data_IF_428304117831
#
_entry.id   IF_428304117831
#
_cell.length_a   1.000
_cell.length_b   1.000
_cell.length_c   1.000
_cell.angle_alpha   90.00
_cell.angle_beta   90.00
_cell.angle_gamma   90.00
#
_symmetry.space_group_name_H-M   'P 1'
#
loop_
_entity.id
_entity.type
_entity.pdbx_description
1 polymer ?
#
# COMPACT_ATOMS: atom_id res chain seq x y z
N UNK A 1 8.73 16.12 8.60
CA UNK A 1 8.64 15.26 8.55
C UNK A 1 9.41 14.32 7.88
N UNK A 2 10.36 13.41 8.80
CA UNK A 2 11.54 12.56 8.02
C UNK A 2 11.19 11.31 7.26
N UNK A 3 11.79 11.03 6.39
CA UNK A 3 11.36 9.88 5.80
C UNK A 3 10.73 8.56 6.50
N UNK A 4 11.19 8.42 7.61
CA UNK A 4 10.80 6.99 8.57
C UNK A 4 9.16 7.47 8.55
N UNK A 5 9.18 8.48 9.38
CA UNK A 5 7.39 8.56 9.44
C UNK A 5 6.37 8.15 8.57
N UNK A 6 6.78 8.78 7.16
CA UNK A 6 6.06 8.56 5.92
C UNK A 6 5.98 6.88 5.49
N UNK A 7 7.08 6.14 5.93
CA UNK A 7 7.55 5.02 5.93
C UNK A 7 6.65 3.84 6.94
N UNK A 8 6.86 4.31 8.16
CA UNK A 8 5.94 3.53 8.99
C UNK A 8 4.14 3.82 9.01
N UNK A 9 3.93 5.37 8.22
CA UNK A 9 2.67 5.40 8.27
C UNK A 9 2.27 4.21 6.97
N UNK A 10 2.95 4.37 6.03
CA UNK A 10 2.75 3.64 4.84
C UNK A 10 2.45 2.30 5.42
N UNK A 11 3.22 1.73 6.33
CA UNK A 11 3.20 0.09 6.88
C UNK A 11 2.29 -0.15 7.82
N UNK A 12 1.80 0.54 8.77
CA UNK A 12 0.26 0.84 9.50
C UNK A 12 -0.80 0.24 8.63
N UNK A 13 -1.00 1.64 7.25
CA UNK A 13 -2.35 1.49 6.37
C UNK A 13 -2.05 0.48 5.72
N UNK A 14 -0.95 -0.68 5.08
CA UNK A 14 -0.63 -1.73 4.84
C UNK A 14 -1.81 -2.54 5.80
N UNK A 15 -1.00 -3.26 6.98
CA UNK A 15 -1.61 -4.03 7.54
C UNK A 15 -3.32 -3.42 7.80
N UNK A 16 -3.48 -2.27 7.99
CA UNK A 16 -5.09 -2.57 8.00
C UNK A 16 -5.56 -3.18 6.65
N UNK A 17 -4.85 -3.05 5.66
CA UNK A 17 -5.21 -2.75 4.40
C UNK A 17 -5.48 -4.55 4.36
N UNK A 18 -4.38 -5.42 4.30
CA UNK A 18 -4.24 -6.67 4.51
C UNK A 18 -5.35 -7.43 5.55
N UNK A 19 -5.66 -6.69 6.60
CA UNK A 19 -6.35 -7.42 7.79
C UNK A 19 -8.02 -7.10 7.15
N UNK A 20 -8.07 -6.06 6.36
CA UNK A 20 -9.87 -5.75 5.64
C UNK A 20 -9.66 -6.51 4.89
N UNK A 21 -9.02 -6.74 3.56
CA UNK A 21 -9.38 -7.38 2.19
C UNK A 21 -8.97 -8.45 1.98
N UNK A 22 -7.65 -9.15 2.76
CA UNK A 22 -6.93 -10.40 2.84
C UNK A 22 -5.94 -10.40 1.16
N UNK A 23 -6.26 -11.50 0.59
CA UNK A 23 -6.08 -12.18 -0.72
C UNK A 23 -6.49 -10.83 -1.49
N UNK A 24 -7.80 -10.30 -1.53
CA UNK A 24 -8.06 -9.10 -1.99
C UNK A 24 -7.73 -8.03 -2.32
N UNK A 25 -6.27 -7.82 -1.17
CA UNK A 25 -5.50 -6.14 -0.97
C UNK A 25 -5.14 -5.72 -2.33
N UNK A 26 -4.40 -6.61 -2.82
CA UNK A 26 -4.06 -6.45 -4.40
C UNK A 26 -5.00 -5.56 -5.34
N UNK A 27 -6.32 -6.35 -5.65
CA UNK A 27 -6.87 -5.84 -6.31
C UNK A 27 -7.69 -4.47 -6.23
N UNK A 28 -7.70 -3.88 -4.80
CA UNK A 28 -8.39 -3.10 -3.96
C UNK A 28 -7.10 -2.06 -4.57
N UNK A 29 -5.70 -2.02 -4.24
CA UNK A 29 -4.91 -1.34 -4.39
C UNK A 29 -5.00 -0.88 -5.69
N UNK A 30 -5.31 -1.78 -6.89
CA UNK A 30 -4.85 -1.39 -8.02
C UNK A 30 -6.05 -0.49 -8.65
N UNK A 31 -7.59 -1.09 -8.41
CA UNK A 31 -8.67 -0.20 -8.18
C UNK A 31 -8.20 1.45 -8.38
N UNK A 32 -7.80 1.55 -6.48
CA UNK A 32 -7.85 2.93 -5.37
C UNK A 32 -6.51 3.95 -6.99
N UNK A 33 -5.44 2.89 -7.13
CA UNK A 33 -4.33 3.55 -7.77
C UNK A 33 -4.71 4.24 -9.39
N UNK A 34 -5.81 3.02 -9.99
CA UNK A 34 -6.55 3.52 -11.33
C UNK A 34 -7.38 4.65 -11.45
N UNK A 35 -8.39 5.03 -10.59
CA UNK A 35 -8.77 6.00 -10.05
C UNK A 35 -8.12 7.11 -9.51
N UNK A 36 -6.80 7.23 -9.26
CA UNK A 36 -6.56 8.38 -8.92
C UNK A 36 -5.63 9.03 -10.02
N UNK A 37 -5.10 8.21 -10.87
CA UNK A 37 -4.30 8.10 -12.32
C UNK A 37 -5.48 8.92 -13.13
N UNK A 38 -6.62 8.49 -13.41
CA UNK A 38 -7.99 8.98 -13.75
C UNK A 38 -8.23 9.93 -13.92
N UNK A 39 -8.15 10.39 -12.28
CA UNK A 39 -8.14 12.01 -11.83
C UNK A 39 -7.00 12.84 -11.51
N UNK A 40 -5.84 12.54 -12.43
CA UNK A 40 -4.74 13.25 -12.13
C UNK A 40 -4.54 13.85 -10.56
N UNK A 41 -4.40 12.66 -9.53
CA UNK A 41 -4.70 13.58 -8.14
C UNK A 41 -3.17 12.65 -7.78
N UNK A 42 -2.37 13.63 -8.33
CA UNK A 42 -0.65 12.78 -8.26
C UNK A 42 -0.30 12.71 -6.10
N UNK A 43 -0.87 14.09 -5.90
CA UNK A 43 -0.51 13.96 -4.38
C UNK A 43 -0.84 13.04 -3.72
N UNK A 44 -2.52 11.92 -4.01
CA UNK A 44 -2.72 11.05 -3.02
C UNK A 44 -2.15 9.87 -3.92
N UNK A 45 -1.94 9.76 -5.23
CA UNK A 45 -0.97 8.75 -5.94
C UNK A 45 0.44 8.33 -5.55
N UNK A 46 1.29 9.33 -4.85
CA UNK A 46 2.05 8.86 -4.45
C UNK A 46 1.91 8.49 -3.43
N UNK A 47 1.61 8.68 -2.31
CA UNK A 47 0.82 8.42 -0.87
C UNK A 47 0.21 6.62 -1.07
N UNK A 48 -0.41 6.69 -2.11
CA UNK A 48 -1.06 4.88 -2.44
C UNK A 48 0.14 3.99 -3.16
N UNK A 49 1.07 4.69 -3.72
CA UNK A 49 2.18 3.79 -4.50
C UNK A 49 3.17 3.44 -3.02
N UNK A 50 3.16 4.16 -2.21
CA UNK A 50 4.43 4.09 -0.96
C UNK A 50 3.49 2.73 -0.32
N UNK A 51 2.05 2.84 0.11
CA UNK A 51 1.41 1.74 0.67
C UNK A 51 1.28 0.79 0.09
N UNK A 52 0.93 0.49 -1.26
CA UNK A 52 1.29 -0.31 -2.09
C UNK A 52 3.16 -1.30 -2.03
N UNK A 53 3.86 -0.55 -2.21
CA UNK A 53 4.79 -1.42 -1.70
C UNK A 53 5.13 -1.86 -0.98
N UNK A 54 4.80 -1.11 0.96
CA UNK A 54 4.44 -1.95 1.98
C UNK A 54 3.91 -3.30 2.24
N UNK A 55 2.63 -2.78 1.39
CA UNK A 55 1.73 -4.26 1.20
C UNK A 55 3.04 -5.63 0.38
N UNK A 56 3.49 -5.22 -0.51
CA UNK A 56 4.23 -5.91 -1.20
C UNK A 56 5.34 -6.54 0.09
N UNK A 57 6.12 -5.50 0.31
CA UNK A 57 7.00 -6.19 1.25
C UNK A 57 6.30 -7.32 2.07
N UNK A 58 5.64 -6.77 3.26
CA UNK A 58 4.61 -7.52 4.22
C UNK A 58 4.40 -8.31 3.79
N UNK A 59 3.94 -9.05 2.33
CA UNK A 59 3.34 -10.04 2.06
C UNK A 59 4.33 -11.18 1.71
N UNK A 60 5.52 -10.34 1.08
CA UNK A 60 6.88 -10.98 0.38
C UNK A 60 7.52 -11.83 1.63
N UNK A 61 7.43 -10.76 2.41
CA UNK A 61 8.46 -11.47 4.26
C UNK A 61 7.72 -12.25 4.55
N UNK A 62 6.28 -12.70 4.66
CA UNK A 62 5.39 -14.35 5.12
C UNK A 62 6.16 -15.35 3.89
N UNK A 63 6.47 -14.66 2.57
CA UNK A 63 6.76 -16.21 2.32
C UNK A 63 8.15 -16.62 2.08
N UNK A 64 9.20 -15.62 2.87
CA UNK A 64 10.53 -15.73 3.45
C UNK A 64 10.65 -16.86 5.02
N UNK A 65 9.82 -17.05 5.57
CA UNK A 65 9.87 -17.38 6.93
C UNK A 65 9.69 -18.69 6.74
N UNK A 66 10.14 -19.55 5.62
CA UNK A 66 10.14 -20.86 5.65
C UNK A 66 11.40 -21.69 5.37
#
# INVERSE_FOLDING_TARGET
>A
MSHDEDDATAFLAARELIAEHGDGVAAFLQAKIDDLTAKEDYAQLSAWLAIRNAVALSIGTDTTLQ
#
